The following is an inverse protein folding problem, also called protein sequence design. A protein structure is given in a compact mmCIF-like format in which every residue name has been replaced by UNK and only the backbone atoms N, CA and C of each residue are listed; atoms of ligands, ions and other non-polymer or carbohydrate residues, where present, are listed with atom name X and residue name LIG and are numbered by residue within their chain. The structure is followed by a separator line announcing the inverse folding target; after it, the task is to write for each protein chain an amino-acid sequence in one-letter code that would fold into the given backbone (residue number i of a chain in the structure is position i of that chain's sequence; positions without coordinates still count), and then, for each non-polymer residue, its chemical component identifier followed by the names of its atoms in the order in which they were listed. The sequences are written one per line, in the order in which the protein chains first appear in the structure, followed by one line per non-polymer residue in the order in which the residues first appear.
data_IF_430748269440
#
_entry.id   IF_430748269440
#
_cell.length_a   1.000
_cell.length_b   1.000
_cell.length_c   1.000
_cell.angle_alpha   90.00
_cell.angle_beta   90.00
_cell.angle_gamma   90.00
#
_symmetry.space_group_name_H-M   'P 1'
#
loop_
_entity.id
_entity.type
_entity.pdbx_description
1 polymer ?
#
# COMPACT_ATOMS: atom_id res chain seq x y z
N UNK A 1 -7.09 34.90 36.91
CA UNK A 1 -7.23 33.67 36.27
C UNK A 1 -6.69 32.88 37.57
N UNK A 2 -7.24 31.52 38.90
CA UNK A 2 -6.69 30.84 39.68
C UNK A 2 -5.87 29.17 38.70
N UNK A 3 -4.46 28.90 38.83
CA UNK A 3 -4.05 27.73 38.17
C UNK A 3 -4.92 26.30 38.44
N UNK A 4 -6.12 26.36 38.82
CA UNK A 4 -6.99 25.45 38.75
C UNK A 4 -7.82 25.94 37.38
N UNK A 5 -8.39 26.73 37.13
CA UNK A 5 -9.55 26.98 36.07
C UNK A 5 -8.50 26.80 34.50
N UNK A 6 -7.09 27.47 34.96
CA UNK A 6 -6.02 27.12 33.57
C UNK A 6 -5.61 25.79 33.33
N UNK A 7 -5.75 24.53 34.43
CA UNK A 7 -6.20 23.13 34.47
C UNK A 7 -6.79 22.64 33.49
N UNK A 8 -7.67 23.10 33.88
CA UNK A 8 -9.23 22.46 33.07
C UNK A 8 -9.06 22.90 32.27
N UNK A 9 -9.12 23.93 31.71
CA UNK A 9 -8.94 24.70 30.44
C UNK A 9 -8.45 23.75 29.01
N UNK A 10 -7.02 23.84 29.60
CA UNK A 10 -5.99 22.66 29.06
C UNK A 10 -6.59 21.67 28.43
N UNK A 11 -7.10 20.65 29.84
CA UNK A 11 -7.45 19.39 29.38
C UNK A 11 -8.97 19.47 28.95
N UNK A 12 -9.65 20.22 28.78
CA UNK A 12 -10.93 20.24 28.00
C UNK A 12 -10.33 20.39 26.50
N UNK A 13 -9.37 20.95 26.26
CA UNK A 13 -8.84 21.53 25.36
C UNK A 13 -8.22 20.45 24.40
N UNK A 14 -7.47 19.45 25.31
CA UNK A 14 -6.64 18.32 25.21
C UNK A 14 -7.91 17.41 24.67
N UNK A 15 -8.49 17.23 24.90
CA UNK A 15 -10.01 16.32 25.19
C UNK A 15 -11.36 16.87 23.38
N UNK A 16 -11.35 18.17 23.59
CA UNK A 16 -11.54 18.52 22.35
C UNK A 16 -10.34 17.95 20.88
N UNK A 17 -9.77 18.35 21.19
CA UNK A 17 -8.23 17.97 20.11
C UNK A 17 -8.45 16.20 20.14
N UNK A 18 -8.12 15.56 20.98
CA UNK A 18 -7.97 14.15 20.80
C UNK A 18 -9.71 13.81 19.94
N UNK A 19 -10.81 14.34 20.45
CA UNK A 19 -11.88 13.87 19.74
C UNK A 19 -11.80 14.54 18.14
N UNK A 20 -11.74 15.67 17.96
CA UNK A 20 -11.66 15.95 16.37
C UNK A 20 -10.83 15.29 15.69
N UNK A 21 -9.48 14.92 16.34
CA UNK A 21 -8.57 13.99 15.95
C UNK A 21 -8.94 12.65 15.55
N UNK A 22 -9.66 12.22 16.15
CA UNK A 22 -10.29 10.76 16.43
C UNK A 22 -11.33 10.78 14.58
N UNK A 23 -12.14 12.06 15.23
CA UNK A 23 -13.22 12.15 13.75
C UNK A 23 -12.35 12.33 12.89
N UNK A 24 -11.27 12.79 12.55
CA UNK A 24 -10.79 13.08 11.38
C UNK A 24 -9.94 11.72 10.92
N UNK A 25 -9.46 10.96 12.05
CA UNK A 25 -9.11 9.91 10.80
C UNK A 25 -10.07 8.64 10.59
N UNK A 26 -11.05 8.38 11.23
CA UNK A 26 -12.45 7.88 11.42
C UNK A 26 -12.90 8.38 9.72
N UNK A 27 -13.30 9.86 9.56
CA UNK A 27 -13.90 10.23 8.74
C UNK A 27 -12.80 9.34 7.46
N UNK A 28 -11.38 9.67 7.80
CA UNK A 28 -10.50 9.19 5.96
C UNK A 28 -10.24 7.74 5.65
N UNK A 29 -10.63 7.00 7.24
CA UNK A 29 -10.85 5.31 6.86
C UNK A 29 -12.34 4.91 6.70
N UNK A 30 -13.38 6.27 6.79
CA UNK A 30 -14.73 5.43 6.02
C UNK A 30 -14.47 6.32 4.58
N UNK A 31 -13.93 7.48 4.22
CA UNK A 31 -13.78 7.72 2.93
C UNK A 31 -13.10 7.15 2.24
N UNK A 32 -11.97 6.01 2.92
CA UNK A 32 -10.61 5.40 1.58
C UNK A 32 -11.90 4.06 1.49
N UNK A 33 -12.19 3.59 2.60
CA UNK A 33 -12.89 2.30 2.48
C UNK A 33 -14.31 2.76 1.34
N UNK A 34 -15.19 3.59 1.02
CA UNK A 34 -16.26 3.94 0.69
C UNK A 34 -15.51 4.21 -0.47
N UNK A 35 -14.54 4.69 -1.09
CA UNK A 35 -13.88 4.85 -2.57
C UNK A 35 -13.15 3.23 -2.82
N UNK A 36 -12.73 2.17 -1.86
CA UNK A 36 -12.31 0.85 -2.25
C UNK A 36 -13.30 -0.20 -3.05
N UNK A 37 -14.62 0.20 -1.89
CA UNK A 37 -15.98 -0.71 -2.71
C UNK A 37 -16.40 0.28 -3.68
N UNK A 38 -16.51 1.17 -4.26
CA UNK A 38 -17.00 1.84 -5.26
C UNK A 38 -16.05 1.10 -6.81
N UNK A 39 -14.46 0.99 -6.74
CA UNK A 39 -13.82 0.60 -6.53
C UNK A 39 -13.93 -1.05 -7.49
N UNK A 40 -13.75 -1.72 -6.72
CA UNK A 40 -14.34 -3.02 -6.80
C UNK A 40 -15.62 -3.54 -7.06
N UNK A 41 -16.71 -2.57 -7.08
CA UNK A 41 -18.13 -2.97 -7.57
C UNK A 41 -17.89 -2.84 -9.27
N UNK A 42 -16.72 -2.21 -9.59
CA UNK A 42 -16.46 -2.15 -11.42
C UNK A 42 -15.93 -3.70 -11.78
N UNK A 43 -15.70 -4.76 -10.48
CA UNK A 43 -14.67 -5.75 -11.15
C UNK A 43 -15.56 -6.87 -10.88
N UNK A 44 -16.70 -6.97 -9.92
CA UNK A 44 -17.76 -7.97 -9.40
C UNK A 44 -17.83 -8.71 -10.55
N UNK A 45 -18.51 -7.75 -11.87
CA UNK A 45 -19.19 -8.64 -13.19
C UNK A 45 -18.20 -8.86 -13.99
N UNK A 46 -18.47 -9.71 -14.19
CA UNK A 46 -17.56 -10.38 -15.57
C UNK A 46 -17.79 -9.83 -17.36
N UNK A 47 -17.98 -8.12 -16.76
CA UNK A 47 -18.61 -7.30 -18.05
C UNK A 47 -17.34 -6.16 -18.06
N UNK A 48 -16.22 -6.71 -19.38
CA UNK A 48 -15.43 -5.97 -19.66
C UNK A 48 -15.21 -4.41 -19.69
N UNK A 49 -16.82 -3.87 -20.29
CA UNK A 49 -17.07 -2.50 -20.52
C UNK A 49 -16.94 -2.25 -19.18
N UNK A 50 -17.63 -2.72 -17.87
CA UNK A 50 -17.27 -2.15 -16.49
C UNK A 50 -16.06 -2.19 -16.03
N UNK A 51 -15.63 -3.20 -16.10
CA UNK A 51 -13.95 -3.46 -15.84
C UNK A 51 -12.89 -2.13 -16.24
N UNK A 52 -12.99 -1.93 -17.56
CA UNK A 52 -12.43 -0.74 -18.16
C UNK A 52 -13.17 0.80 -17.76
N UNK A 53 -14.25 0.73 -17.01
CA UNK A 53 -14.55 2.30 -16.42
C UNK A 53 -13.70 1.93 -14.80
N UNK A 54 -13.58 1.11 -14.73
CA UNK A 54 -12.82 0.89 -13.09
C UNK A 54 -11.08 1.08 -13.22
N UNK A 55 -10.71 0.61 -14.12
CA UNK A 55 -9.64 1.17 -14.35
C UNK A 55 -9.35 2.74 -14.75
N UNK A 56 -10.21 3.16 -15.59
CA UNK A 56 -10.45 4.52 -16.34
C UNK A 56 -10.35 5.85 -14.66
N UNK A 57 -11.10 4.88 -13.55
CA UNK A 57 -11.38 5.65 -12.92
C UNK A 57 -9.83 5.87 -11.83
N UNK A 58 -9.29 4.63 -11.74
CA UNK A 58 -8.22 4.56 -10.72
C UNK A 58 -6.69 5.22 -11.56
N UNK A 59 -7.33 4.99 -13.05
CA UNK A 59 -6.03 5.86 -13.73
C UNK A 59 -6.13 7.57 -13.93
N UNK A 60 -7.30 7.99 -13.89
CA UNK A 60 -7.88 9.58 -14.35
C UNK A 60 -7.67 9.65 -15.49
N UNK A 61 -7.91 8.39 -16.30
CA UNK A 61 -7.21 8.70 -17.86
C UNK A 61 -9.28 9.47 -18.26
N UNK A 62 -8.55 10.60 -19.01
CA UNK A 62 -9.63 11.67 -19.27
C UNK A 62 -9.59 11.48 -20.97
N UNK A 63 -11.16 10.90 -21.57
CA UNK A 63 -10.89 10.70 -22.87
C UNK A 63 -10.34 11.48 -23.42
N UNK A 64 -9.51 11.47 -24.31
CA UNK A 64 -8.84 12.64 -25.61
C UNK A 64 -9.77 12.64 -26.93
N UNK A 65 -10.56 12.60 -26.72
CA UNK A 65 -11.86 12.67 -27.51
C UNK A 65 -11.44 13.67 -29.06
N UNK A 66 -10.61 14.44 -28.74
CA UNK A 66 -9.90 15.35 -29.49
C UNK A 66 -8.64 15.41 -29.91
N UNK A 67 -7.93 14.29 -29.57
CA UNK A 67 -6.49 14.19 -30.53
C UNK A 67 -7.48 13.51 -31.73
N UNK A 68 -7.66 14.46 -32.90
CA UNK A 68 -7.86 13.71 -33.84
C UNK A 68 -6.21 13.54 -35.05
N UNK A 69 -5.74 11.66 -34.45
CA UNK A 69 -5.35 11.49 -35.38
C UNK A 69 -5.32 11.40 -36.69
N UNK A 70 -4.96 12.18 -37.22
CA UNK A 70 -4.66 12.13 -38.95
C UNK A 70 -4.71 10.67 -39.03
N UNK A 71 -5.31 9.76 -39.66
CA UNK A 71 -5.35 8.48 -40.42
C UNK A 71 -4.61 8.33 -41.82
N UNK A 72 -3.66 8.52 -41.53
CA UNK A 72 -2.76 8.38 -42.92
C UNK A 72 -2.57 6.84 -42.60
N UNK A 73 -2.58 6.70 -43.62
CA UNK A 73 -2.43 4.70 -44.44
C UNK A 73 -1.07 4.60 -43.76
N UNK A 74 0.26 5.06 -43.87
CA UNK A 74 1.26 4.53 -43.54
C UNK A 74 1.28 4.41 -42.10
N UNK A 75 0.89 5.14 -41.32
CA UNK A 75 0.51 5.21 -39.73
C UNK A 75 0.03 3.64 -39.52
N UNK A 76 -1.13 3.48 -40.28
CA UNK A 76 -1.77 2.50 -40.18
C UNK A 76 -1.01 1.17 -40.65
N UNK A 77 0.19 0.87 -41.85
CA UNK A 77 0.79 0.03 -41.97
C UNK A 77 1.49 -0.12 -40.92
N UNK A 78 2.45 0.65 -40.27
CA UNK A 78 3.67 1.01 -39.37
C UNK A 78 2.80 0.03 -38.09
N UNK A 79 1.45 0.53 -37.78
CA UNK A 79 1.09 -0.23 -36.40
C UNK A 79 0.82 -1.51 -36.83
N UNK A 80 0.20 -1.88 -37.68
CA UNK A 80 0.32 -3.66 -37.94
C UNK A 80 1.37 -4.12 -38.12
N UNK A 81 2.53 -3.93 -38.43
CA UNK A 81 3.93 -4.07 -38.41
C UNK A 81 4.22 -4.54 -37.35
N UNK A 82 3.69 -3.16 -35.85
CA UNK A 82 4.32 -3.50 -34.97
C UNK A 82 3.85 -4.40 -33.94
N UNK A 83 2.49 -4.61 -33.87
CA UNK A 83 1.65 -5.57 -33.43
C UNK A 83 1.60 -6.71 -33.55
N UNK A 84 1.59 -7.13 -35.36
CA UNK A 84 1.95 -8.42 -35.97
C UNK A 84 3.45 -9.32 -35.58
N UNK A 85 4.26 -8.41 -35.19
CA UNK A 85 5.45 -9.07 -34.41
C UNK A 85 5.25 -10.09 -33.33
N UNK A 86 4.17 -9.63 -32.41
CA UNK A 86 3.49 -10.67 -31.61
C UNK A 86 2.44 -12.23 -31.31
N UNK A 87 1.95 -11.98 -32.81
CA UNK A 87 1.25 -13.06 -33.52
C UNK A 87 2.34 -13.61 -33.94
N UNK A 88 2.60 -15.12 -33.26
CA UNK A 88 3.08 -16.33 -33.57
C UNK A 88 2.29 -17.19 -35.16
N UNK A 89 3.12 -16.44 -36.12
CA UNK A 89 2.57 -17.40 -37.08
C UNK A 89 3.89 -18.88 -36.83
N UNK A 90 2.58 -19.58 -36.65
CA UNK A 90 3.37 -20.92 -36.56
C UNK A 90 3.63 -21.13 -38.28
N UNK A 91 4.68 -21.14 -38.58
CA UNK A 91 5.02 -20.71 -39.94
C UNK A 91 5.64 -22.58 -39.53
N UNK A 92 4.71 -23.89 -39.93
CA UNK A 92 5.04 -24.87 -40.38
C UNK A 92 5.01 -24.92 -41.52
N UNK A 93 6.53 -25.46 -42.37
CA UNK A 93 6.47 -25.78 -43.35
C UNK A 93 5.27 -27.09 -43.60
N UNK A 94 3.73 -27.52 -44.26
CA UNK A 94 3.25 -28.40 -44.56
C UNK A 94 3.56 -29.82 -44.05
N UNK A 95 3.25 -30.45 -43.38
CA UNK A 95 3.09 -31.88 -43.16
C UNK A 95 1.58 -31.61 -42.06
N UNK A 96 0.80 -32.77 -42.82
CA UNK A 96 -0.34 -33.00 -42.22
C UNK A 96 -0.25 -34.15 -40.95
N UNK A 97 -0.68 -33.86 -39.86
CA UNK A 97 -1.35 -35.09 -39.02
C UNK A 97 -1.89 -34.26 -37.79
N UNK A 98 -3.06 -34.47 -37.26
CA UNK A 98 -3.89 -33.96 -35.97
C UNK A 98 -4.05 -33.09 -34.82
N UNK A 99 -5.26 -32.82 -35.06
CA UNK A 99 -5.98 -32.12 -33.90
C UNK A 99 -5.03 -31.78 -32.55
N UNK A 100 -4.40 -30.23 -32.64
CA UNK A 100 -4.61 -29.69 -31.20
C UNK A 100 -5.24 -28.64 -31.57
N UNK A 101 -6.76 -28.79 -31.25
CA UNK A 101 -7.87 -28.29 -30.72
C UNK A 101 -7.79 -27.85 -29.12
N UNK A 102 -6.99 -27.25 -28.61
CA UNK A 102 -7.47 -26.27 -27.14
C UNK A 102 -6.26 -25.93 -26.91
N UNK A 103 -5.66 -24.51 -26.94
CA UNK A 103 -5.50 -23.92 -25.71
C UNK A 103 -5.07 -22.20 -26.09
N UNK A 104 -6.71 -21.50 -25.99
CA UNK A 104 -6.93 -20.55 -25.94
C UNK A 104 -7.62 -20.25 -25.01
N UNK A 105 -8.31 -21.10 -24.39
CA UNK A 105 -9.68 -20.42 -23.28
C UNK A 105 -8.91 -20.50 -21.99
N UNK A 106 -7.28 -20.10 -21.59
CA UNK A 106 -7.10 -19.99 -20.37
C UNK A 106 -7.13 -18.92 -20.03
N UNK A 107 -8.42 -18.83 -18.98
CA UNK A 107 -8.53 -17.18 -18.16
C UNK A 107 -7.13 -16.91 -17.83
N UNK A 108 -6.76 -15.84 -18.17
CA UNK A 108 -5.60 -15.02 -17.57
C UNK A 108 -6.17 -15.26 -15.52
N UNK A 109 -5.49 -16.22 -15.34
CA UNK A 109 -5.91 -16.98 -13.25
C UNK A 109 -4.36 -15.70 -13.02
N UNK A 110 -4.76 -14.52 -12.63
CA UNK A 110 -3.87 -13.61 -12.04
C UNK A 110 -4.30 -14.11 -10.93
N UNK A 111 -2.73 -14.58 -9.62
CA UNK A 111 -3.04 -14.97 -8.81
C UNK A 111 -3.03 -13.78 -8.21
N UNK A 112 -3.44 -14.07 -6.76
CA UNK A 112 -3.52 -12.61 -5.71
C UNK A 112 -1.73 -12.04 -5.31
N UNK A 113 -1.13 -12.90 -5.52
CA UNK A 113 0.30 -13.04 -5.06
C UNK A 113 0.98 -11.75 -6.10
N UNK A 114 0.43 -12.38 -7.41
CA UNK A 114 1.29 -11.03 -8.71
C UNK A 114 0.56 -9.54 -8.52
N UNK A 115 -0.38 -9.56 -8.15
CA UNK A 115 -1.34 -8.00 -7.43
C UNK A 115 -0.85 -7.52 -6.27
N UNK A 116 -0.27 -8.01 -5.39
CA UNK A 116 0.49 -7.96 -3.94
C UNK A 116 1.50 -7.20 -4.22
N UNK A 117 2.38 -7.71 -5.28
CA UNK A 117 3.87 -7.36 -5.96
C UNK A 117 3.79 -5.82 -6.76
N UNK A 118 2.76 -5.68 -7.61
CA UNK A 118 2.59 -4.30 -8.58
C UNK A 118 1.67 -2.88 -7.24
N UNK A 119 1.30 -3.21 -6.00
CA UNK A 119 0.52 -2.69 -5.49
C UNK A 119 0.44 -2.68 -3.98
N UNK A 120 2.59 -2.66 -4.11
CA UNK A 120 2.73 -2.33 -2.39
C UNK A 120 1.50 -1.28 -1.93
N UNK A 121 0.94 -1.59 -0.72
CA UNK A 121 -0.37 -1.11 -0.54
C UNK A 121 0.79 0.26 0.32
N UNK A 122 0.88 1.52 -0.39
CA UNK A 122 1.28 2.80 0.51
C UNK A 122 0.66 2.98 1.76
N UNK A 123 -0.51 2.44 2.35
CA UNK A 123 -1.05 2.12 3.24
C UNK A 123 -0.80 1.60 4.56
N UNK A 124 0.41 0.42 4.01
CA UNK A 124 0.87 -0.43 5.71
C UNK A 124 2.47 0.43 5.16
N UNK A 125 2.91 0.89 4.89
CA UNK A 125 4.07 1.69 4.54
C UNK A 125 3.64 3.07 5.30
N UNK A 126 2.62 3.59 5.55
CA UNK A 126 2.48 4.58 6.35
C UNK A 126 1.96 4.69 7.88
N UNK A 127 1.29 3.38 8.21
CA UNK A 127 0.83 2.94 9.39
C UNK A 127 2.51 2.18 9.91
N UNK A 128 2.81 1.55 9.19
CA UNK A 128 4.70 0.89 9.71
C UNK A 128 5.54 2.48 9.94
N UNK A 129 5.43 3.36 8.67
CA UNK A 129 6.14 4.18 9.35
C UNK A 129 5.83 5.31 10.60
N UNK A 130 4.58 5.32 10.75
CA UNK A 130 3.92 6.21 11.82
C UNK A 130 4.39 5.06 12.98
N UNK A 131 4.04 3.92 13.18
CA UNK A 131 4.69 2.81 13.93
C UNK A 131 6.18 3.00 14.55
N UNK A 132 7.00 2.60 13.60
CA UNK A 132 8.30 2.94 13.66
C UNK A 132 8.42 4.60 14.46
N UNK A 133 7.98 5.59 13.83
CA UNK A 133 8.12 6.85 14.04
C UNK A 133 7.64 7.14 15.60
N UNK A 134 6.64 6.41 15.95
CA UNK A 134 6.25 5.98 17.54
C UNK A 134 6.91 5.50 18.30
N UNK A 135 7.49 4.71 18.19
CA UNK A 135 8.90 3.77 18.81
C UNK A 135 9.76 4.81 18.92
N UNK A 136 10.13 5.52 17.95
CA UNK A 136 11.61 6.36 18.07
C UNK A 136 11.32 6.98 19.38
N UNK A 137 10.05 8.20 19.29
CA UNK A 137 9.32 8.98 20.02
C UNK A 137 9.65 8.47 21.25
N UNK A 138 9.35 6.91 21.82
CA UNK A 138 9.01 6.56 22.65
C UNK A 138 10.80 5.90 23.77
N UNK A 139 11.22 5.68 23.00
CA UNK A 139 12.70 5.53 22.94
C UNK A 139 13.45 7.16 23.70
N UNK A 140 13.28 7.58 22.57
CA UNK A 140 14.20 8.70 22.98
C UNK A 140 13.63 9.55 24.64
N UNK A 141 12.09 9.66 24.64
CA UNK A 141 11.52 10.07 26.03
C UNK A 141 12.04 9.43 27.05
N UNK A 142 12.19 8.05 26.85
CA UNK A 142 13.06 6.89 28.30
C UNK A 142 14.33 7.40 27.97
N UNK A 143 14.82 7.27 26.85
CA UNK A 143 16.46 8.19 27.09
C UNK A 143 16.69 9.71 28.27
N UNK A 144 15.90 10.30 27.64
CA UNK A 144 15.67 11.70 28.34
C UNK A 144 15.37 11.38 29.75
N UNK A 145 14.63 10.43 29.92
CA UNK A 145 14.12 10.36 31.49
C UNK A 145 15.25 9.45 32.37
N UNK A 146 15.70 8.54 31.42
CA UNK A 146 17.32 8.00 32.24
C UNK A 146 18.49 9.11 32.44
N UNK A 147 18.18 10.43 31.51
CA UNK A 147 19.44 11.29 32.29
C UNK A 147 19.34 12.01 33.01
N UNK A 148 18.06 12.35 33.34
CA UNK A 148 17.31 12.93 34.40
C UNK A 148 17.54 12.78 35.85
N UNK A 149 17.92 11.20 35.53
CA UNK A 149 17.83 10.62 37.24
C UNK A 149 19.03 10.73 37.99
N UNK A 150 19.44 11.79 39.06
CA UNK A 150 20.57 12.06 39.79
C UNK A 150 21.31 10.80 40.02
N UNK A 151 22.77 10.87 39.78
CA UNK A 151 23.73 9.78 40.03
C UNK A 151 23.81 9.50 41.52
N UNK A 152 23.07 8.44 41.82
CA UNK A 152 23.92 7.34 42.86
C UNK A 152 24.14 6.49 42.00
N UNK A 153 25.93 6.41 42.59
CA UNK A 153 26.79 5.29 42.01
C UNK A 153 26.80 4.42 42.30
N UNK A 154 25.58 3.15 41.92
CA UNK A 154 25.43 1.97 42.00
C UNK A 154 24.32 1.76 40.58
N UNK A 155 23.58 2.32 39.83
CA UNK A 155 22.89 1.83 38.67
C UNK A 155 23.36 2.41 37.09
N UNK A 156 24.53 2.44 37.18
CA UNK A 156 24.71 2.66 35.63
C UNK A 156 25.75 1.56 35.14
N UNK A 157 25.76 0.11 36.28
CA UNK A 157 26.12 -0.86 36.00
C UNK A 157 25.25 -1.70 35.40
N UNK A 158 23.86 -1.85 36.20
CA UNK A 158 22.22 -2.02 35.98
C UNK A 158 22.03 -1.19 34.13
N UNK A 159 22.05 -0.18 33.93
CA UNK A 159 22.27 0.08 32.46
C UNK A 159 22.51 -0.73 31.53
N UNK A 160 23.97 -1.07 31.94
CA UNK A 160 24.92 -1.76 31.05
C UNK A 160 24.55 -2.86 31.12
N UNK A 161 24.09 -3.82 31.76
CA UNK A 161 23.86 -5.15 31.88
C UNK A 161 22.46 -5.75 31.50
N UNK A 162 21.12 -4.48 31.08
CA UNK A 162 20.25 -4.75 30.27
C UNK A 162 20.67 -4.69 28.74
N UNK A 163 21.40 -3.50 28.63
CA UNK A 163 22.32 -3.55 26.97
C UNK A 163 22.89 -4.58 26.47
N UNK A 164 23.17 -5.42 27.27
CA UNK A 164 23.71 -6.58 26.81
C UNK A 164 22.89 -8.01 26.72
N UNK A 165 21.92 -8.02 27.43
CA UNK A 165 20.77 -9.14 27.84
C UNK A 165 19.57 -8.71 26.69
N UNK A 166 19.43 -7.23 26.01
CA UNK A 166 18.56 -7.18 25.00
C UNK A 166 18.90 -7.65 23.56
N UNK A 167 20.79 -7.39 23.86
CA UNK A 167 21.16 -7.72 22.55
C UNK A 167 21.18 -9.32 21.79
N UNK A 168 20.89 -9.79 22.83
CA UNK A 168 21.04 -11.76 22.46
C UNK A 168 19.88 -12.13 22.45
N UNK A 169 18.82 -11.32 22.84
CA UNK A 169 17.16 -12.02 23.08
C UNK A 169 16.33 -11.86 21.67
N UNK A 170 17.04 -10.98 20.58
CA UNK A 170 16.27 -10.60 19.59
C UNK A 170 15.84 -11.57 18.54
N UNK A 171 16.61 -12.22 18.50
CA UNK A 171 16.85 -13.27 17.05
C UNK A 171 15.79 -14.59 17.66
N UNK A 172 15.74 -15.11 18.80
CA UNK A 172 15.15 -16.42 19.13
C UNK A 172 13.58 -16.31 19.72
N UNK A 173 12.68 -14.71 19.64
CA UNK A 173 11.88 -14.28 19.34
C UNK A 173 10.85 -14.45 18.28
N UNK A 174 11.68 -13.93 17.38
CA UNK A 174 11.34 -14.14 15.85
C UNK A 174 11.02 -15.78 14.85
N UNK A 175 11.32 -16.44 15.54
CA UNK A 175 11.52 -17.90 15.09
C UNK A 175 10.86 -18.80 15.78
N UNK A 176 9.86 -18.15 16.59
CA UNK A 176 9.13 -18.78 17.56
C UNK A 176 7.46 -18.67 16.92
N UNK A 177 7.31 -17.77 15.99
CA UNK A 177 6.12 -17.30 15.18
C UNK A 177 6.10 -17.68 13.69
N UNK A 178 6.67 -18.90 13.83
CA UNK A 178 6.46 -19.17 11.84
C UNK A 178 5.91 -20.67 12.03
#
# INVERSE_FOLDING_TARGET
MTRGVQLLLKDRNRELYSAARSKLKRGIRDAKAAYRRRIEGHFEDSNPRRAWQGIRQITNYKNSTNQNTSSSAPLADQLNHFFSRFEVVSTEPATPIATVSASISQPLNIQTADVIQLTVPWENSVEEAYEHKNLRYTELAAWLECQSLPSRSGMQRICGFFHHQTAEMVPAVASALR
#
